data_IF_229926753801
#
_entry.id   IF_229926753801
#
_cell.length_a   1.000
_cell.length_b   1.000
_cell.length_c   1.000
_cell.angle_alpha   90.00
_cell.angle_beta   90.00
_cell.angle_gamma   90.00
#
_symmetry.space_group_name_H-M   'P 1'
#
loop_
_entity.id
_entity.type
_entity.pdbx_description
1 polymer ?
#
# COMPACT_ATOMS: atom_id res chain seq x y z
N UNK A 1 33.14 -25.59 2.72
CA UNK A 1 34.73 -24.81 3.46
C UNK A 1 35.75 -24.21 2.26
N UNK A 2 36.05 -25.25 0.89
CA UNK A 2 37.17 -24.05 0.04
C UNK A 2 36.60 -23.59 -0.64
N UNK A 3 34.84 -23.69 -1.02
CA UNK A 3 33.90 -23.04 -1.92
C UNK A 3 33.56 -22.16 -1.07
N UNK A 4 33.18 -21.93 -0.17
CA UNK A 4 32.63 -20.65 0.99
C UNK A 4 33.47 -19.75 1.07
N UNK A 5 34.69 -20.02 1.16
CA UNK A 5 36.17 -19.11 0.96
C UNK A 5 36.37 -18.56 -0.45
N UNK A 6 36.00 -18.81 -1.49
CA UNK A 6 36.24 -18.38 -2.97
C UNK A 6 35.08 -17.37 -3.08
N UNK A 7 33.83 -17.85 -2.46
CA UNK A 7 32.52 -16.86 -2.58
C UNK A 7 32.68 -15.54 -1.69
N UNK A 8 33.61 -15.54 -0.52
CA UNK A 8 33.69 -14.82 0.54
C UNK A 8 34.63 -13.56 -0.33
N UNK A 9 35.59 -14.00 -0.63
CA UNK A 9 36.23 -13.33 -1.58
C UNK A 9 36.14 -12.84 -3.00
N UNK A 10 35.10 -13.17 -3.42
CA UNK A 10 34.47 -12.91 -4.31
C UNK A 10 33.74 -11.55 -4.14
N UNK A 11 33.44 -11.29 -3.27
CA UNK A 11 32.20 -11.08 -2.66
C UNK A 11 32.96 -9.46 -1.86
N UNK A 12 33.91 -10.01 -1.47
CA UNK A 12 34.68 -8.84 -1.19
C UNK A 12 35.22 -7.78 -1.74
N UNK A 13 36.00 -8.89 -3.25
CA UNK A 13 36.65 -8.01 -4.34
C UNK A 13 35.58 -7.33 -5.15
N UNK A 14 34.39 -7.63 -5.03
CA UNK A 14 33.16 -6.79 -5.85
C UNK A 14 32.74 -4.94 -5.22
N UNK A 15 33.18 -5.68 -3.79
CA UNK A 15 32.78 -4.20 -2.77
C UNK A 15 33.99 -3.58 -2.53
N UNK A 16 35.28 -4.09 -2.66
CA UNK A 16 36.47 -3.14 -2.85
C UNK A 16 36.60 -2.41 -4.23
N UNK A 17 36.16 -3.19 -5.79
CA UNK A 17 35.74 -2.72 -7.20
C UNK A 17 34.61 -1.52 -6.94
N UNK A 18 33.49 -1.67 -6.77
CA UNK A 18 32.53 -0.63 -6.11
C UNK A 18 32.90 1.05 -5.34
N UNK A 19 33.76 0.52 -4.19
CA UNK A 19 34.51 1.27 -3.42
C UNK A 19 35.48 2.20 -4.18
N UNK A 20 36.48 1.61 -5.25
CA UNK A 20 37.29 2.48 -5.68
C UNK A 20 37.06 3.36 -7.06
N UNK A 21 35.47 3.28 -7.49
CA UNK A 21 35.19 4.08 -8.67
C UNK A 21 34.08 5.68 -8.41
N UNK A 22 34.14 5.69 -7.28
CA UNK A 22 33.63 6.80 -6.30
C UNK A 22 33.72 8.24 -7.02
N UNK A 23 32.28 8.93 -7.38
CA UNK A 23 32.14 10.04 -7.64
C UNK A 23 30.60 9.85 -7.20
N UNK A 24 29.68 10.57 -6.31
CA UNK A 24 28.42 10.90 -5.70
C UNK A 24 27.18 10.21 -6.59
N UNK A 25 27.62 10.17 -7.95
CA UNK A 25 26.36 9.43 -8.44
C UNK A 25 26.62 8.31 -9.08
N UNK A 26 27.86 8.02 -8.57
CA UNK A 26 28.17 6.39 -8.38
C UNK A 26 27.26 5.55 -7.47
N UNK A 27 27.04 5.93 -6.30
CA UNK A 27 26.17 5.40 -4.94
C UNK A 27 24.43 5.43 -5.57
N UNK A 28 24.28 6.80 -6.34
CA UNK A 28 22.81 6.98 -6.43
C UNK A 28 22.44 6.30 -7.61
N UNK A 29 23.40 5.77 -8.81
CA UNK A 29 22.80 4.81 -9.78
C UNK A 29 23.04 3.24 -9.32
N UNK A 30 24.01 3.43 -8.39
CA UNK A 30 23.95 1.55 -7.64
C UNK A 30 23.07 0.74 -6.91
N UNK A 31 22.14 2.10 -6.04
CA UNK A 31 21.16 1.93 -5.69
C UNK A 31 19.56 1.42 -6.17
N UNK A 32 19.84 3.01 -7.55
CA UNK A 32 18.67 2.69 -8.43
C UNK A 32 18.43 0.68 -9.56
N UNK A 33 19.95 0.76 -9.48
CA UNK A 33 20.14 -0.73 -10.26
C UNK A 33 19.67 -1.84 -9.36
N UNK A 34 20.14 -1.67 -7.81
CA UNK A 34 19.77 -2.34 -6.53
C UNK A 34 18.23 -2.77 -6.73
N UNK A 35 17.34 -1.46 -6.60
CA UNK A 35 15.98 -1.31 -6.84
C UNK A 35 14.96 -2.21 -7.80
N UNK A 36 15.72 -1.28 -9.00
CA UNK A 36 15.20 -2.51 -10.47
C UNK A 36 15.20 -3.53 -10.36
N UNK A 37 16.70 -4.11 -10.19
CA UNK A 37 16.84 -5.64 -9.89
C UNK A 37 16.38 -6.72 -9.34
N UNK A 38 15.99 -5.88 -7.68
CA UNK A 38 14.57 -6.37 -6.86
C UNK A 38 13.78 -6.61 -7.00
N UNK A 39 13.13 -5.59 -7.78
CA UNK A 39 11.73 -5.67 -8.08
C UNK A 39 11.47 -5.93 -9.41
N UNK A 40 12.17 -6.52 -10.14
CA UNK A 40 12.08 -7.08 -11.54
C UNK A 40 10.79 -8.26 -11.65
N UNK A 41 9.96 -8.29 -12.66
CA UNK A 41 8.77 -9.40 -12.51
C UNK A 41 9.06 -10.52 -13.04
N UNK A 42 10.58 -10.91 -13.20
CA UNK A 42 11.10 -11.97 -13.07
C UNK A 42 10.77 -13.06 -11.90
N UNK A 43 10.80 -12.15 -10.80
CA UNK A 43 11.03 -12.51 -9.37
C UNK A 43 8.98 -12.60 -9.43
N UNK A 44 8.75 -13.80 -8.51
CA UNK A 44 7.80 -13.91 -7.32
C UNK A 44 7.62 -12.61 -6.36
N UNK A 45 6.50 -11.91 -6.50
CA UNK A 45 5.93 -10.76 -5.59
C UNK A 45 6.58 -10.83 -4.13
N UNK A 46 6.55 -12.12 -3.23
CA UNK A 46 7.08 -12.38 -2.03
C UNK A 46 8.27 -12.26 -2.04
N UNK A 47 9.21 -12.53 -2.71
CA UNK A 47 10.36 -12.88 -3.48
C UNK A 47 11.09 -10.75 -3.72
N UNK A 48 10.29 -10.38 -4.37
CA UNK A 48 10.58 -8.85 -4.83
C UNK A 48 10.31 -7.75 -3.59
N UNK A 49 9.36 -8.34 -2.44
CA UNK A 49 9.31 -7.72 -1.23
C UNK A 49 10.27 -7.97 -0.37
N UNK A 50 10.72 -9.39 -0.17
CA UNK A 50 11.27 -10.07 0.70
C UNK A 50 12.95 -9.48 0.59
N UNK A 51 13.55 -9.40 -0.86
CA UNK A 51 14.79 -8.80 -1.76
C UNK A 51 15.01 -7.51 -0.88
N UNK A 52 14.06 -6.41 -1.20
CA UNK A 52 13.75 -4.87 -1.38
C UNK A 52 14.17 -4.85 0.32
N UNK A 53 13.64 -5.51 1.12
CA UNK A 53 13.10 -5.53 2.71
C UNK A 53 15.06 -5.92 3.29
N UNK A 54 15.32 -6.85 3.06
CA UNK A 54 16.55 -7.17 2.75
C UNK A 54 18.09 -6.74 2.32
N UNK A 55 17.93 -5.91 0.99
CA UNK A 55 18.96 -5.36 0.39
C UNK A 55 18.86 -3.34 0.61
N UNK A 56 17.80 -3.21 0.48
CA UNK A 56 17.53 -1.73 0.64
C UNK A 56 17.07 -1.12 1.85
N UNK A 57 16.45 -1.89 2.88
CA UNK A 57 15.33 -1.96 3.93
C UNK A 57 16.33 -2.28 5.04
N UNK A 58 17.62 -2.77 4.76
CA UNK A 58 18.56 -3.30 5.69
C UNK A 58 17.96 -4.28 6.94
N UNK A 59 16.93 -4.66 6.67
CA UNK A 59 16.42 -5.70 7.50
C UNK A 59 16.97 -7.37 7.29
N UNK A 60 17.22 -7.61 8.71
CA UNK A 60 17.90 -8.82 8.55
C UNK A 60 16.99 -9.93 8.05
N UNK A 61 17.88 -10.84 8.15
CA UNK A 61 17.00 -12.00 7.22
C UNK A 61 15.85 -12.40 8.77
N UNK A 62 16.10 -12.65 10.01
CA UNK A 62 15.12 -13.22 10.86
C UNK A 62 13.80 -11.88 10.77
N UNK A 63 14.00 -10.81 10.80
CA UNK A 63 13.08 -9.28 10.95
C UNK A 63 12.04 -10.06 9.30
N UNK A 64 12.53 -9.86 8.12
CA UNK A 64 12.06 -10.30 7.37
C UNK A 64 11.28 -11.65 7.07
N UNK A 65 11.59 -12.59 7.59
CA UNK A 65 11.35 -13.87 8.06
C UNK A 65 9.88 -13.51 9.40
N UNK A 66 10.20 -12.85 10.42
CA UNK A 66 8.93 -12.43 11.06
C UNK A 66 8.21 -11.72 10.58
N UNK A 67 8.46 -10.66 9.67
CA UNK A 67 7.18 -9.97 9.08
C UNK A 67 6.71 -10.59 7.87
N UNK A 68 7.25 -11.88 7.45
CA UNK A 68 6.03 -13.01 6.35
C UNK A 68 5.50 -14.15 7.05
N UNK A 69 5.54 -13.72 8.56
CA UNK A 69 5.17 -15.33 9.22
C UNK A 69 5.55 -16.48 9.08
N UNK A 70 7.31 -16.54 8.59
CA UNK A 70 8.03 -17.48 8.19
C UNK A 70 8.70 -18.21 8.84
N UNK A 71 9.29 -18.96 9.27
CA UNK A 71 10.63 -19.54 9.87
C UNK A 71 11.38 -19.48 8.82
N UNK A 72 12.72 -18.48 10.11
CA UNK A 72 14.00 -18.10 9.32
C UNK A 72 14.43 -18.70 8.52
N UNK A 73 14.94 -20.24 8.00
CA UNK A 73 15.16 -21.10 7.19
C UNK A 73 14.74 -21.08 6.03
N UNK A 74 12.84 -21.12 6.18
CA UNK A 74 12.28 -20.79 4.97
C UNK A 74 12.72 -19.99 4.42
N UNK A 75 12.62 -18.42 4.90
CA UNK A 75 13.08 -16.88 4.21
C UNK A 75 14.21 -16.88 3.53
N UNK A 76 15.51 -17.48 4.47
CA UNK A 76 16.57 -17.67 4.04
C UNK A 76 16.80 -18.32 2.43
N UNK A 77 16.15 -19.44 2.40
CA UNK A 77 16.20 -20.58 1.09
C UNK A 77 14.87 -19.55 -0.06
N UNK A 78 14.09 -19.44 0.37
CA UNK A 78 13.26 -17.96 -0.83
C UNK A 78 14.19 -16.85 -0.55
N UNK A 79 14.98 -16.16 -0.36
CA UNK A 79 16.10 -14.94 -0.66
C UNK A 79 17.13 -15.95 -1.82
N UNK A 80 17.35 -17.09 -1.34
CA UNK A 80 18.95 -17.79 -1.88
C UNK A 80 18.11 -17.82 -3.42
N UNK A 81 16.66 -18.87 -3.12
CA UNK A 81 16.32 -18.85 -4.94
C UNK A 81 15.67 -17.87 -5.55
N UNK A 82 15.75 -16.45 -4.78
CA UNK A 82 15.43 -15.34 -5.88
C UNK A 82 16.42 -14.82 -6.73
N UNK A 83 17.95 -14.79 -5.67
CA UNK A 83 18.70 -14.31 -5.95
C UNK A 83 19.64 -15.23 -7.45
N UNK A 84 19.25 -16.67 -7.77
CA UNK A 84 19.73 -17.80 -8.24
C UNK A 84 18.51 -17.26 -9.15
N UNK A 85 17.73 -16.98 -9.18
CA UNK A 85 16.23 -16.52 -10.37
C UNK A 85 17.05 -15.68 -10.94
N UNK A 86 17.29 -14.83 -10.69
CA UNK A 86 17.86 -12.97 -10.93
C UNK A 86 19.43 -13.86 -12.12
N UNK A 87 20.10 -14.59 -11.36
CA UNK A 87 21.00 -14.99 -12.16
C UNK A 87 21.04 -16.00 -13.54
N UNK A 88 19.84 -17.05 -13.14
CA UNK A 88 19.39 -17.86 -14.45
C UNK A 88 18.69 -17.43 -15.48
N UNK A 89 18.43 -15.91 -15.25
CA UNK A 89 17.50 -15.18 -16.10
C UNK A 89 18.15 -13.82 -16.54
N UNK A 90 19.39 -14.04 -16.19
CA UNK A 90 20.43 -12.98 -16.82
C UNK A 90 19.69 -11.57 -16.91
N UNK A 91 19.04 -11.44 -15.56
CA UNK A 91 18.38 -9.86 -15.43
C UNK A 91 19.85 -9.53 -14.95
N UNK A 92 19.77 -8.11 -15.88
CA UNK A 92 20.47 -7.10 -16.20
C UNK A 92 20.68 -6.08 -14.66
N UNK A 93 22.02 -6.29 -14.34
CA UNK A 93 22.16 -5.03 -12.88
C UNK A 93 22.85 -3.75 -13.67
N UNK A 94 21.33 -2.82 -13.98
CA UNK A 94 21.29 -1.44 -14.71
C UNK A 94 19.96 -0.56 -14.55
N UNK A 95 20.39 0.78 -14.19
CA UNK A 95 18.88 0.89 -14.28
C UNK A 95 18.31 0.85 -15.70
N UNK A 96 17.00 0.25 -16.03
CA UNK A 96 16.21 0.65 -17.16
C UNK A 96 16.42 1.54 -17.75
N UNK A 97 16.44 1.29 -19.27
CA UNK A 97 16.41 2.59 -20.41
C UNK A 97 15.39 3.36 -20.38
N UNK A 98 15.13 4.58 -20.80
CA UNK A 98 14.61 5.54 -20.39
C UNK A 98 12.71 5.01 -20.89
N UNK A 99 12.86 4.76 -22.22
CA UNK A 99 11.60 3.38 -22.45
C UNK A 99 11.15 2.76 -21.85
N UNK A 100 11.83 2.00 -20.94
CA UNK A 100 11.36 1.21 -19.90
C UNK A 100 10.91 1.65 -18.50
N UNK A 101 11.53 3.02 -18.18
CA UNK A 101 11.70 3.20 -17.01
C UNK A 101 10.17 3.31 -16.20
N UNK A 102 9.20 4.19 -17.15
CA UNK A 102 7.68 4.33 -16.22
C UNK A 102 6.99 2.95 -16.08
N UNK A 103 7.18 1.83 -16.70
CA UNK A 103 7.07 0.20 -16.53
C UNK A 103 7.67 -0.20 -15.44
N UNK A 104 9.06 -0.05 -14.96
CA UNK A 104 9.37 -0.62 -14.41
C UNK A 104 9.67 0.00 -13.00
N UNK A 105 9.26 1.11 -13.01
CA UNK A 105 8.94 2.45 -11.84
C UNK A 105 7.55 1.85 -11.28
N UNK A 106 6.55 1.86 -11.87
CA UNK A 106 5.20 1.14 -11.30
C UNK A 106 5.46 -0.53 -10.45
N UNK A 107 6.38 -1.26 -11.05
CA UNK A 107 6.36 -1.86 -10.62
C UNK A 107 6.64 -2.14 -8.57
N UNK A 108 8.24 -1.02 -8.55
CA UNK A 108 8.86 -0.66 -7.91
C UNK A 108 7.87 -0.04 -6.67
N UNK A 109 7.20 0.96 -6.97
CA UNK A 109 5.77 1.39 -6.12
C UNK A 109 4.98 0.68 -5.72
N UNK A 110 4.94 -0.47 -6.95
CA UNK A 110 3.93 -1.43 -5.73
C UNK A 110 4.48 -2.39 -5.10
N UNK A 111 5.70 -2.56 -5.22
CA UNK A 111 6.26 -3.34 -4.38
C UNK A 111 6.48 -2.75 -2.67
N UNK A 112 6.88 -0.83 -2.77
CA UNK A 112 6.70 -0.34 -1.79
C UNK A 112 5.63 -0.38 -1.04
N UNK A 113 4.39 0.07 -1.75
CA UNK A 113 3.11 0.33 -1.30
C UNK A 113 2.51 -0.92 -0.92
N UNK A 114 3.21 -2.36 -0.71
CA UNK A 114 3.02 -3.84 -0.72
C UNK A 114 2.98 -3.94 0.86
N UNK A 115 4.89 -3.67 1.00
CA UNK A 115 5.27 -3.30 2.10
C UNK A 115 4.81 -1.89 3.50
N UNK A 116 4.07 -1.38 2.84
CA UNK A 116 3.40 -0.39 3.46
C UNK A 116 2.03 -0.57 3.81
N UNK A 117 1.28 -1.09 3.09
CA UNK A 117 -0.07 -1.94 3.69
C UNK A 117 0.12 -2.67 4.50
N UNK A 118 1.04 -4.00 3.99
CA UNK A 118 0.88 -4.95 5.61
C UNK A 118 2.17 -4.65 6.67
N UNK A 119 2.40 -3.21 6.98
CA UNK A 119 2.51 -2.88 7.84
C UNK A 119 1.14 -2.25 8.74
N UNK A 120 0.92 -1.63 7.94
CA UNK A 120 -0.74 -0.37 8.14
C UNK A 120 -1.86 -1.27 8.40
N UNK A 121 -2.25 -2.48 7.79
CA UNK A 121 -3.24 -3.23 8.12
C UNK A 121 -3.17 -4.36 7.66
N UNK A 122 -2.40 -4.90 8.25
CA UNK A 122 -2.14 -6.40 7.72
C UNK A 122 -3.46 -7.50 7.95
N UNK A 123 -3.01 -8.01 7.02
CA UNK A 123 -4.51 -9.25 6.54
C UNK A 123 -4.57 -10.55 7.48
N UNK A 124 -3.25 -10.73 8.27
CA UNK A 124 -3.49 -11.94 9.45
C UNK A 124 -2.43 -11.10 10.69
N UNK A 125 -2.76 -11.74 12.17
CA UNK A 125 -2.08 -11.50 13.01
C UNK A 125 -3.08 -10.88 14.30
N UNK A 126 -2.26 -11.32 15.09
CA UNK A 126 -3.14 -10.23 16.69
C UNK A 126 -2.74 -8.97 16.91
N UNK A 127 -1.88 -8.51 16.03
CA UNK A 127 -1.58 -6.49 15.71
C UNK A 127 -1.95 -6.41 14.64
N UNK A 128 -2.61 -5.23 14.96
CA UNK A 128 -3.43 -4.48 14.03
C UNK A 128 -2.77 -3.48 13.37
N UNK A 129 -1.51 -2.88 14.01
CA UNK A 129 -0.44 -2.47 13.00
C UNK A 129 1.47 -3.06 13.01
N UNK A 130 1.95 -2.99 12.15
CA UNK A 130 3.33 -3.78 12.48
C UNK A 130 4.39 -2.20 11.95
N UNK A 131 4.15 -1.17 12.96
CA UNK A 131 5.11 0.08 12.55
C UNK A 131 6.64 -0.11 11.82
N UNK A 132 7.11 -0.87 12.27
CA UNK A 132 8.51 -0.90 11.54
C UNK A 132 8.87 -1.35 9.81
N UNK A 133 7.27 -1.87 9.39
CA UNK A 133 7.47 -1.97 7.60
C UNK A 133 6.71 -0.45 7.42
N UNK A 134 5.51 -0.04 8.23
CA UNK A 134 5.76 1.31 8.01
C UNK A 134 6.89 1.97 7.59
N UNK A 135 7.50 2.30 8.57
CA UNK A 135 8.68 2.87 9.00
C UNK A 135 9.89 2.84 7.65
N UNK A 136 9.82 1.58 7.65
CA UNK A 136 10.64 0.88 6.44
C UNK A 136 9.81 1.52 5.18
N UNK A 137 9.11 1.28 4.37
CA UNK A 137 8.24 1.58 3.38
C UNK A 137 8.26 3.12 3.01
N UNK A 138 8.04 3.95 4.22
CA UNK A 138 8.44 5.39 4.44
C UNK A 138 9.69 5.82 3.98
N UNK A 139 10.92 5.62 4.17
CA UNK A 139 11.96 5.35 4.10
C UNK A 139 12.31 4.94 2.83
N UNK A 140 12.47 3.93 2.28
CA UNK A 140 11.95 3.53 1.10
C UNK A 140 11.56 4.58 -0.18
N UNK A 141 10.66 5.54 0.68
CA UNK A 141 9.66 6.40 -0.25
C UNK A 141 10.48 7.59 -0.46
N UNK A 142 11.32 7.94 0.67
CA UNK A 142 11.98 8.99 0.83
C UNK A 142 13.35 8.67 0.10
N UNK A 143 13.87 7.37 -0.41
CA UNK A 143 15.11 7.35 -0.86
C UNK A 143 14.84 6.79 -2.59
N UNK A 144 13.18 7.04 -2.83
CA UNK A 144 13.09 7.10 -4.23
C UNK A 144 12.90 8.58 -4.59
N UNK A 145 12.50 9.34 -3.64
CA UNK A 145 12.11 11.28 -4.02
C UNK A 145 13.46 11.38 -4.18
N UNK A 146 14.80 11.04 -3.54
CA UNK A 146 15.97 11.38 -3.65
C UNK A 146 16.75 11.19 -5.12
N UNK A 147 16.43 9.92 -4.93
CA UNK A 147 16.94 9.01 -6.45
C UNK A 147 16.46 9.69 -7.64
N UNK A 148 15.23 10.01 -7.60
CA UNK A 148 14.09 10.32 -8.83
C UNK A 148 13.21 11.37 -8.51
N UNK A 149 13.90 12.85 -8.48
CA UNK A 149 13.02 14.07 -7.88
C UNK A 149 12.19 14.71 -8.41
N UNK A 150 11.95 14.20 -9.72
CA UNK A 150 11.31 14.60 -10.97
C UNK A 150 9.79 13.60 -11.20
N UNK A 151 10.24 12.56 -10.77
CA UNK A 151 9.13 11.23 -11.16
C UNK A 151 7.76 11.68 -10.13
N UNK A 152 6.81 12.38 -10.84
CA UNK A 152 5.41 12.90 -9.72
C UNK A 152 4.83 11.40 -9.31
N UNK A 153 4.72 10.48 -9.51
CA UNK A 153 4.42 9.15 -8.84
C UNK A 153 5.50 8.78 -7.96
N UNK A 154 6.05 8.73 -7.81
CA UNK A 154 7.26 8.49 -6.27
C UNK A 154 6.47 9.01 -5.23
N UNK A 155 6.72 10.62 -5.54
CA UNK A 155 6.07 12.02 -4.76
C UNK A 155 4.65 11.19 -3.96
N UNK A 156 3.97 10.94 -4.97
CA UNK A 156 2.31 10.83 -4.80
C UNK A 156 2.37 9.53 -3.86
N UNK A 157 3.49 8.15 -3.71
CA UNK A 157 3.10 7.06 -3.35
C UNK A 157 3.84 7.74 -1.77
N UNK A 158 5.02 8.55 -1.51
CA UNK A 158 5.74 9.13 -0.22
C UNK A 158 4.37 9.43 0.76
N UNK A 159 3.59 10.69 -0.15
CA UNK A 159 2.84 11.40 0.65
C UNK A 159 1.39 10.19 1.05
N UNK A 160 1.07 9.47 0.13
CA UNK A 160 -0.01 8.47 0.15
C UNK A 160 0.31 7.58 2.21
N UNK A 161 1.54 7.23 1.86
CA UNK A 161 2.21 6.80 3.15
C UNK A 161 2.20 7.49 4.22
N UNK A 162 2.93 8.37 4.06
CA UNK A 162 2.80 9.79 5.30
C UNK A 162 1.46 10.24 5.61
N UNK A 163 0.44 10.17 4.98
CA UNK A 163 -1.00 10.51 5.67
C UNK A 163 -1.83 9.51 5.65
N UNK A 164 -1.19 8.51 5.31
CA UNK A 164 -1.98 6.96 5.93
C UNK A 164 -1.55 7.09 7.39
N UNK A 165 -0.14 6.73 7.64
CA UNK A 165 0.60 6.72 8.63
C UNK A 165 0.28 7.98 9.75
N UNK A 166 0.23 9.14 9.53
CA UNK A 166 -0.14 9.89 10.21
C UNK A 166 -1.38 9.61 11.56
N UNK A 167 -2.21 9.06 11.36
CA UNK A 167 -3.18 8.62 11.75
C UNK A 167 -2.81 7.31 12.88
N UNK A 168 -1.74 6.87 12.87
CA UNK A 168 -1.33 5.60 13.47
C UNK A 168 -1.71 5.17 14.54
N UNK A 169 -1.37 6.32 15.32
CA UNK A 169 -1.46 6.10 16.84
C UNK A 169 -3.47 6.08 17.11
N UNK A 170 -3.88 6.76 16.19
CA UNK A 170 -5.52 7.02 16.44
C UNK A 170 -6.12 5.72 15.62
N UNK A 171 -5.70 4.86 14.93
CA UNK A 171 -6.32 3.69 14.65
C UNK A 171 -6.85 2.64 15.64
N UNK A 172 -6.19 2.78 16.70
CA UNK A 172 -6.26 1.72 17.93
C UNK A 172 -6.60 2.30 19.22
N UNK A 173 -7.32 1.91 19.59
CA UNK A 173 -7.84 2.31 21.07
C UNK A 173 -7.10 1.54 22.41
N UNK A 174 -7.07 2.25 23.71
CA UNK A 174 -6.35 1.17 24.84
C UNK A 174 -6.59 -0.36 25.11
N UNK A 175 -7.90 -0.56 24.70
CA UNK A 175 -8.18 -1.94 24.63
C UNK A 175 -7.46 -3.16 23.54
N UNK A 176 -6.78 -2.53 22.43
CA UNK A 176 -6.45 -2.97 21.53
C UNK A 176 -7.22 -2.81 19.96
N UNK A 177 -8.62 -2.21 20.22
CA UNK A 177 -9.45 -1.71 19.07
C UNK A 177 -9.59 -1.19 18.33
N UNK A 178 -9.64 -1.42 16.67
CA UNK A 178 -9.90 -0.75 15.47
C UNK A 178 -10.71 0.47 16.01
N UNK A 179 -10.11 1.64 15.75
CA UNK A 179 -11.12 2.86 15.86
C UNK A 179 -11.38 3.54 14.09
N UNK A 180 -12.69 3.43 13.62
CA UNK A 180 -12.77 4.06 12.44
C UNK A 180 -12.92 5.62 11.99
N UNK A 181 -12.38 5.90 11.33
CA UNK A 181 -11.52 7.16 11.03
C UNK A 181 -12.81 8.22 11.40
N UNK A 182 -14.10 8.50 11.18
CA UNK A 182 -15.08 9.22 11.48
C UNK A 182 -14.73 9.29 13.31
N UNK A 183 -13.89 8.38 14.30
CA UNK A 183 -14.25 8.48 15.24
C UNK A 183 -12.46 8.40 16.34
N UNK A 184 -11.36 8.68 14.88
CA UNK A 184 -10.21 8.75 15.47
C UNK A 184 -10.09 10.21 16.28
N UNK A 185 -9.38 10.50 17.53
CA UNK A 185 -9.12 11.42 17.76
C UNK A 185 -8.01 12.11 16.73
N UNK A 186 -8.53 13.15 16.16
CA UNK A 186 -7.51 14.11 15.55
C UNK A 186 -6.07 14.97 16.32
N UNK A 187 -6.44 14.90 17.70
CA UNK A 187 -4.90 15.26 18.36
C UNK A 187 -4.12 14.29 18.46
N UNK A 188 -4.22 13.09 18.28
CA UNK A 188 -3.66 11.99 17.86
C UNK A 188 -2.90 11.34 16.80
N UNK A 189 -3.24 12.35 15.71
CA UNK A 189 -2.23 12.53 14.12
C UNK A 189 -1.18 12.98 14.83
N UNK A 190 -0.44 12.57 13.60
CA UNK A 190 0.82 13.14 13.33
C UNK A 190 0.84 14.56 12.73
N UNK A 191 0.74 15.62 13.66
CA UNK A 191 1.06 17.11 12.33
C UNK A 191 2.18 16.90 11.33
N UNK A 192 3.36 16.25 12.12
CA UNK A 192 4.51 16.74 10.94
C UNK A 192 4.56 15.84 9.94
N UNK A 193 3.84 14.81 9.78
CA UNK A 193 3.61 13.55 8.95
C UNK A 193 2.90 13.93 7.93
N UNK A 194 1.62 14.71 8.04
CA UNK A 194 0.70 15.44 7.58
C UNK A 194 1.24 16.54 6.90
N UNK A 195 2.11 17.14 7.18
CA UNK A 195 2.79 18.03 6.52
C UNK A 195 3.19 18.12 5.64
N UNK A 196 4.34 17.08 6.01
CA UNK A 196 5.36 16.62 5.38
C UNK A 196 4.34 15.48 3.55
N UNK A 197 3.45 14.89 4.12
CA UNK A 197 2.53 14.13 3.16
C UNK A 197 2.16 15.55 1.77
N UNK A 198 1.52 16.47 2.34
CA UNK A 198 0.89 17.59 1.60
C UNK A 198 1.55 18.09 0.39
N UNK A 199 3.12 18.44 1.35
CA UNK A 199 3.96 19.16 0.75
C UNK A 199 4.34 18.41 -0.12
N UNK A 200 4.47 17.48 -0.17
CA UNK A 200 5.14 15.62 -1.19
C UNK A 200 3.92 15.85 -2.53
N UNK A 201 2.93 15.80 -1.81
CA UNK A 201 1.51 16.08 -3.00
C UNK A 201 1.66 17.33 -3.45
N UNK A 202 1.66 18.09 -3.06
CA UNK A 202 1.91 19.72 -3.85
C UNK A 202 2.75 19.88 -5.05
N UNK A 203 3.81 19.07 -4.24
CA UNK A 203 4.99 19.03 -5.60
C UNK A 203 4.53 17.97 -6.55
N UNK A 204 3.89 17.04 -6.26
CA UNK A 204 3.72 15.89 -7.16
C UNK A 204 2.50 16.55 -8.47
N UNK A 205 1.68 17.27 -7.60
CA UNK A 205 0.54 17.62 -8.65
C UNK A 205 1.21 18.92 -9.27
N UNK A 206 2.05 19.73 -8.92
CA UNK A 206 2.75 20.95 -9.70
C UNK A 206 3.32 20.32 -11.43
N UNK A 207 3.46 18.99 -11.08
CA UNK A 207 3.89 18.35 -12.41
C UNK A 207 3.07 18.34 -13.61
N UNK A 208 1.97 17.85 -12.83
CA UNK A 208 0.59 18.15 -13.86
C UNK A 208 1.05 16.72 -14.83
N UNK A 209 1.59 15.69 -13.96
CA UNK A 209 1.28 14.13 -14.66
C UNK A 209 0.76 13.23 -13.73
N UNK A 210 -0.49 13.42 -13.63
CA UNK A 210 -1.53 12.47 -12.24
C UNK A 210 -1.39 11.08 -12.84
N UNK A 211 -1.55 10.36 -11.21
CA UNK A 211 -1.31 8.80 -11.83
C UNK A 211 -1.83 8.22 -10.33
N UNK A 212 -1.81 6.90 -10.44
CA UNK A 212 -3.16 6.24 -9.74
C UNK A 212 -2.04 6.78 -8.04
N UNK A 213 -1.02 6.92 -7.76
CA UNK A 213 -0.61 7.14 -5.87
C UNK A 213 -0.75 9.12 -5.76
N UNK A 214 -0.89 10.01 -7.14
CA UNK A 214 -0.79 10.99 -6.80
C UNK A 214 -2.61 10.99 -6.17
N UNK A 215 -3.69 10.88 -6.69
CA UNK A 215 -4.90 10.47 -6.70
C UNK A 215 -5.23 10.05 -5.15
N UNK A 216 -4.46 8.85 -5.28
CA UNK A 216 -4.67 8.67 -3.96
C UNK A 216 -4.15 8.88 -2.78
N UNK A 217 -3.13 9.91 -2.62
CA UNK A 217 -2.66 10.52 -1.60
C UNK A 217 -3.62 11.80 -1.28
N UNK A 218 -4.31 12.55 -2.72
CA UNK A 218 -5.41 13.66 -2.33
C UNK A 218 -6.59 13.12 -1.67
N UNK A 219 -6.93 11.81 -2.24
CA UNK A 219 -8.20 11.39 -1.38
C UNK A 219 -7.97 10.93 -0.09
N UNK A 220 -6.55 10.48 0.75
CA UNK A 220 -6.05 10.70 1.52
C UNK A 220 -5.85 12.18 2.41
N UNK A 221 -5.50 12.95 1.28
CA UNK A 221 -5.06 14.31 2.34
C UNK A 221 -6.39 14.84 2.76
N UNK A 222 -7.75 15.10 2.14
CA UNK A 222 -8.79 15.09 2.52
C UNK A 222 -9.46 15.08 3.70
N UNK A 223 -8.84 13.44 4.00
CA UNK A 223 -9.59 12.31 5.26
C UNK A 223 -9.16 13.15 6.42
N UNK A 224 -7.76 14.02 6.27
CA UNK A 224 -7.13 14.79 7.59
C UNK A 224 -7.18 16.06 7.61
N UNK A 225 -7.89 16.04 6.76
CA UNK A 225 -8.24 18.22 6.71
C UNK A 225 -8.79 17.92 8.21
N UNK A 226 -9.35 19.81 8.74
CA UNK A 226 -9.78 19.91 9.84
C UNK A 226 -11.28 20.14 8.91
N UNK A 227 -12.34 19.88 9.66
CA UNK A 227 -13.64 19.93 9.77
C UNK A 227 -14.23 18.30 8.90
N UNK A 228 -15.39 18.57 8.56
CA UNK A 228 -16.28 17.43 7.86
C UNK A 228 -15.42 17.32 6.24
N UNK A 229 -15.01 15.56 6.31
CA UNK A 229 -14.28 15.04 4.49
C UNK A 229 -14.94 15.89 3.60
N UNK A 230 -14.53 16.62 2.70
CA UNK A 230 -15.33 16.91 1.39
C UNK A 230 -15.78 15.81 0.29
N UNK A 231 -16.62 15.07 0.97
CA UNK A 231 -17.28 13.89 -0.01
C UNK A 231 -17.55 13.90 -0.92
N UNK A 232 -18.05 14.82 -2.02
CA UNK A 232 -18.25 15.05 -3.15
C UNK A 232 -16.92 15.16 -3.88
N UNK A 233 -15.41 15.90 -3.46
CA UNK A 233 -13.93 16.25 -3.67
C UNK A 233 -13.73 14.83 -4.28
N UNK A 234 -13.89 13.91 -2.54
CA UNK A 234 -13.44 12.66 -2.59
C UNK A 234 -14.01 11.57 -3.80
N UNK A 235 -15.27 11.58 -4.11
CA UNK A 235 -16.10 10.78 -5.24
C UNK A 235 -15.48 11.30 -6.22
N UNK A 236 -15.67 12.14 -6.94
CA UNK A 236 -14.57 13.30 -8.13
C UNK A 236 -13.29 11.78 -8.24
N UNK A 237 -12.57 12.21 -7.11
CA UNK A 237 -11.10 11.88 -6.98
C UNK A 237 -11.32 10.04 -7.25
N UNK A 238 -12.48 9.61 -6.92
CA UNK A 238 -12.34 8.23 -7.02
C UNK A 238 -12.89 7.63 -8.69
N UNK A 239 -13.55 8.78 -9.44
CA UNK A 239 -14.08 8.52 -10.18
C UNK A 239 -12.55 8.70 -11.28
N UNK A 240 -11.69 9.80 -10.82
CA UNK A 240 -10.51 9.42 -11.69
C UNK A 240 -9.37 8.35 -11.43
N UNK A 241 -9.30 7.93 -10.52
CA UNK A 241 -8.01 6.79 -10.13
C UNK A 241 -8.86 5.64 -10.65
N UNK A 242 -10.21 5.21 -10.92
CA UNK A 242 -10.43 4.10 -12.13
C UNK A 242 -10.18 4.53 -13.25
N UNK A 243 -9.58 5.47 -13.60
CA UNK A 243 -8.97 5.88 -14.60
C UNK A 243 -7.40 5.04 -14.79
N UNK A 244 -7.14 5.11 -13.76
CA UNK A 244 -5.54 4.96 -13.81
C UNK A 244 -5.32 3.00 -12.99
N UNK A 245 -6.54 2.99 -11.98
CA UNK A 245 -6.50 1.74 -11.25
C UNK A 245 -7.93 0.94 -11.66
N UNK A 246 -8.12 0.63 -12.86
CA UNK A 246 -9.57 -0.23 -13.15
C UNK A 246 -10.17 -1.26 -12.01
N UNK A 247 -9.65 -1.58 -10.63
CA UNK A 247 -10.09 -2.42 -9.87
C UNK A 247 -11.43 -2.42 -9.40
N UNK A 248 -12.08 -3.59 -9.12
CA UNK A 248 -13.26 -3.58 -8.36
C UNK A 248 -13.33 -3.13 -7.43
N UNK A 249 -11.95 -3.41 -6.67
CA UNK A 249 -12.09 -2.76 -5.05
C UNK A 249 -12.24 -1.25 -5.15
N UNK A 250 -11.29 -0.21 -6.33
CA UNK A 250 -11.84 0.88 -6.46
C UNK A 250 -12.76 1.53 -7.03
N UNK A 251 -14.02 0.45 -7.64
CA UNK A 251 -15.07 0.31 -8.12
C UNK A 251 -15.82 0.70 -6.72
N UNK A 252 -15.65 -0.32 -5.56
CA UNK A 252 -16.37 -0.48 -4.43
C UNK A 252 -16.08 1.17 -3.60
N UNK A 253 -15.14 1.73 -3.63
CA UNK A 253 -14.96 2.56 -2.92
C UNK A 253 -15.23 4.11 -3.17
N UNK A 254 -15.53 3.79 -5.10
CA UNK A 254 -15.85 4.94 -5.54
C UNK A 254 -18.02 4.61 -5.54
N UNK A 255 -18.62 4.04 -5.17
CA UNK A 255 -19.57 3.61 -5.33
C UNK A 255 -20.02 3.91 -3.79
N UNK A 256 -19.08 4.10 -2.52
CA UNK A 256 -19.42 4.04 -1.01
C UNK A 256 -19.15 5.94 -0.96
N UNK A 257 -18.01 6.34 -1.51
CA UNK A 257 -18.12 7.89 -1.81
C UNK A 257 -19.14 8.61 -2.23
N UNK A 258 -19.47 7.72 -3.27
CA UNK A 258 -20.95 9.12 -3.80
C UNK A 258 -22.04 8.60 -3.11
N UNK A 259 -22.65 7.85 -1.69
CA UNK A 259 -23.07 7.61 -1.01
C UNK A 259 -22.98 8.52 0.24
N UNK A 260 -21.85 8.87 0.39
CA UNK A 260 -21.61 9.75 1.74
C UNK A 260 -21.26 11.39 0.67
N UNK A 261 -21.23 11.33 -0.56
CA UNK A 261 -21.70 12.43 -0.96
C UNK A 261 -23.25 13.31 -1.14
N UNK A 262 -23.86 11.73 -0.92
CA UNK A 262 -25.52 12.54 -0.79
C UNK A 262 -26.46 11.41 -1.97
N UNK A 263 -25.19 11.03 -2.75
CA UNK A 263 -26.23 10.22 -4.24
C UNK A 263 -25.96 8.65 -3.64
N UNK A 264 -26.54 8.16 -2.81
CA UNK A 264 -26.48 6.54 -3.10
C UNK A 264 -27.35 5.93 -4.00
N UNK A 265 -28.56 6.80 -4.70
CA UNK A 265 -28.53 5.59 -5.81
C UNK A 265 -27.93 5.79 -7.26
N UNK A 266 -26.76 6.67 -6.96
CA UNK A 266 -26.01 6.59 -8.46
C UNK A 266 -24.58 5.21 -7.99
N UNK A 267 -24.71 5.81 -6.00
CA UNK A 267 -23.38 4.53 -5.73
C UNK A 267 -24.11 2.81 -5.72
N UNK A 268 -25.32 2.84 -5.68
CA UNK A 268 -25.86 1.59 -6.14
C UNK A 268 -25.94 1.01 -7.64
N UNK A 269 -25.86 2.17 -8.45
CA UNK A 269 -26.20 1.59 -9.59
C UNK A 269 -24.25 1.22 -10.38
N UNK A 270 -23.23 1.69 -9.02
CA UNK A 270 -22.10 1.63 -9.53
C UNK A 270 -21.75 0.11 -9.10
N UNK A 271 -22.17 -0.23 -7.91
CA UNK A 271 -21.97 -1.23 -6.81
C UNK A 271 -22.68 -2.48 -7.61
N UNK A 272 -24.10 -2.48 -7.68
CA UNK A 272 -24.32 -3.63 -7.94
C UNK A 272 -24.10 -4.70 -9.20
N UNK A 273 -23.45 -3.83 -10.16
CA UNK A 273 -22.43 -4.56 -11.09
C UNK A 273 -21.36 -5.70 -10.36
N UNK A 274 -20.77 -5.45 -9.43
CA UNK A 274 -20.11 -5.60 -8.90
C UNK A 274 -20.13 -7.02 -8.05
N UNK A 275 -21.52 -7.23 -7.24
CA UNK A 275 -22.31 -8.49 -6.98
C UNK A 275 -22.21 -9.66 -7.81
N UNK A 276 -22.27 -9.51 -8.87
CA UNK A 276 -22.16 -10.86 -9.95
C UNK A 276 -20.80 -10.85 -10.56
N UNK A 277 -19.89 -10.56 -10.20
CA UNK A 277 -18.11 -10.99 -10.34
C UNK A 277 -17.61 -11.54 -9.28
N UNK A 278 -17.74 -13.19 -9.65
CA UNK A 278 -17.41 -13.92 -8.84
C UNK A 278 -15.73 -13.67 -8.20
N UNK A 279 -15.13 -12.89 -9.05
CA UNK A 279 -13.95 -12.27 -8.14
C UNK A 279 -14.41 -12.10 -6.26
N UNK A 280 -15.09 -10.82 -6.58
CA UNK A 280 -15.85 -10.33 -5.82
C UNK A 280 -16.38 -11.26 -4.37
N UNK A 281 -17.27 -12.30 -4.69
CA UNK A 281 -18.41 -12.67 -4.12
C UNK A 281 -17.66 -13.09 -2.68
N UNK A 282 -16.56 -13.28 -1.70
CA UNK A 282 -16.34 -13.48 -0.48
C UNK A 282 -15.52 -12.24 -0.36
N UNK A 283 -15.17 -10.83 -0.93
CA UNK A 283 -14.87 -9.49 -0.59
C UNK A 283 -16.18 -9.10 -0.02
N UNK A 284 -15.93 -8.92 1.62
CA UNK A 284 -16.67 -8.40 2.67
C UNK A 284 -16.38 -7.17 2.75
N UNK A 285 -16.18 -6.23 2.34
CA UNK A 285 -16.20 -4.71 1.96
C UNK A 285 -17.59 -4.48 1.28
N UNK A 286 -17.37 -5.52 -0.06
CA UNK A 286 -18.39 -4.96 -1.63
C UNK A 286 -20.16 -5.38 -0.25
N UNK A 287 -19.81 -5.90 0.58
CA UNK A 287 -21.09 -6.28 1.03
C UNK A 287 -21.82 -5.52 2.07
N UNK A 288 -20.89 -4.93 2.91
CA UNK A 288 -20.98 -4.03 3.89
C UNK A 288 -21.44 -2.54 2.63
N UNK A 289 -20.67 -2.35 1.73
CA UNK A 289 -21.07 -0.64 1.50
C UNK A 289 -22.22 -1.15 0.44
N UNK A 290 -22.63 -2.50 0.13
CA UNK A 290 -24.02 -2.74 -1.09
C UNK A 290 -24.78 -2.54 0.36
N UNK A 291 -24.65 -2.98 1.74
CA UNK A 291 -25.82 -3.20 2.92
C UNK A 291 -25.78 -1.24 3.23
N UNK A 292 -25.45 -0.71 3.43
CA UNK A 292 -25.08 0.65 3.67
C UNK A 292 -25.65 1.63 2.34
N UNK A 293 -25.76 1.02 1.43
CA UNK A 293 -26.04 1.94 0.32
C UNK A 293 -27.89 1.47 0.09
N UNK A 294 -27.95 0.22 0.40
CA UNK A 294 -29.49 -0.21 0.26
C UNK A 294 -30.43 0.44 1.93
N UNK A 295 -29.97 0.45 2.49
CA UNK A 295 -30.19 1.66 3.96
C UNK A 295 -30.76 2.50 3.44
N UNK A 296 -29.59 3.49 3.08
CA UNK A 296 -30.08 5.35 2.23
C UNK A 296 -30.78 5.54 1.62
N UNK A 297 -31.12 4.17 0.40
CA UNK A 297 -32.41 4.33 -0.52
C UNK A 297 -33.24 3.93 0.09
N UNK A 298 -33.24 3.35 1.70
CA UNK A 298 -34.65 2.98 1.92
C UNK A 298 -35.14 1.54 2.32
N UNK A 299 -34.10 0.59 1.31
CA UNK A 299 -34.72 -0.86 1.27
C UNK A 299 -34.04 -1.58 2.57
N UNK A 300 -34.55 -1.43 4.00
CA UNK A 300 -34.43 -1.71 5.10
C UNK A 300 -34.01 -3.59 5.13
N UNK A 301 -34.74 -4.23 4.20
CA UNK A 301 -34.83 -6.01 4.12
C UNK A 301 -33.77 -6.16 3.26
N UNK A 302 -33.34 -5.22 2.01
CA UNK A 302 -32.04 -5.79 1.59
C UNK A 302 -30.91 -5.15 2.45
N UNK A 303 -30.88 -4.15 2.92
CA UNK A 303 -29.41 -3.85 3.62
C UNK A 303 -29.49 -4.74 4.45
N UNK A 304 -30.33 -5.42 5.43
CA UNK A 304 -30.49 -6.42 6.68
C UNK A 304 -29.50 -7.75 6.04
N UNK A 305 -30.14 -7.95 5.42
CA UNK A 305 -29.54 -9.75 4.00
C UNK A 305 -28.18 -9.44 3.96
N UNK A 306 -27.75 -7.79 3.10
CA UNK A 306 -26.72 -7.81 2.36
C UNK A 306 -25.04 -7.17 3.69
N UNK A 307 -26.17 -7.09 5.24
CA UNK A 307 -25.60 -6.96 6.44
C UNK A 307 -24.95 -8.66 6.95
N UNK A 308 -25.65 -9.03 6.76
CA UNK A 308 -25.73 -10.70 7.30
C UNK A 308 -24.42 -11.69 6.09
N UNK A 309 -24.83 -11.12 4.74
CA UNK A 309 -23.73 -11.51 3.90
C UNK A 309 -22.28 -11.13 4.46
N UNK A 310 -22.06 -9.65 4.63
CA UNK A 310 -21.18 -9.14 5.37
C UNK A 310 -20.20 -9.96 6.55
N UNK A 311 -21.45 -9.85 6.95
CA UNK A 311 -20.66 -10.80 8.86
C UNK A 311 -20.65 -12.27 8.67
N UNK A 312 -21.27 -13.49 7.77
CA UNK A 312 -20.71 -14.75 6.95
C UNK A 312 -18.74 -14.55 6.88
N UNK A 313 -18.58 -13.42 5.89
CA UNK A 313 -17.24 -13.25 5.63
C UNK A 313 -16.34 -12.51 6.21
N UNK A 314 -16.72 -11.93 7.43
CA UNK A 314 -15.54 -11.56 8.07
C UNK A 314 -15.26 -12.28 9.40
N UNK A 315 -13.81 -13.16 9.49
CA UNK A 315 -13.26 -13.25 10.83
C UNK A 315 -12.57 -12.28 11.48
N UNK A 316 -12.67 -11.19 11.68
CA UNK A 316 -12.22 -10.03 12.52
C UNK A 316 -13.56 -9.53 13.76
N UNK A 317 -12.90 -9.84 14.64
CA UNK A 317 -14.11 -8.92 15.54
C UNK A 317 -14.47 -7.55 15.88
N UNK A 318 -13.82 -6.82 15.47
CA UNK A 318 -13.66 -5.11 15.20
C UNK A 318 -14.49 -5.23 13.94
N UNK A 319 -14.13 -5.93 12.95
CA UNK A 319 -15.25 -5.50 11.51
C UNK A 319 -16.36 -6.08 11.91
N UNK A 320 -16.76 -7.63 12.55
CA UNK A 320 -17.31 -7.91 13.04
C UNK A 320 -18.62 -7.82 14.42
N UNK A 321 -18.21 -6.54 15.20
CA UNK A 321 -19.14 -5.69 15.98
C UNK A 321 -19.66 -4.63 15.34
N UNK A 322 -18.78 -3.67 14.52
CA UNK A 322 -19.21 -2.35 14.02
C UNK A 322 -20.47 -2.84 12.80
N UNK A 323 -20.65 -4.21 11.46
CA UNK A 323 -21.29 -4.78 11.12
C UNK A 323 -22.52 -4.86 12.09
N UNK A 324 -22.78 -5.50 13.21
CA UNK A 324 -23.62 -5.87 13.83
C UNK A 324 -24.04 -4.55 14.44
N UNK A 325 -23.44 -3.41 14.82
CA UNK A 325 -24.19 -2.16 15.19
C UNK A 325 -24.72 -1.52 14.36
N UNK A 326 -24.60 -1.43 13.04
CA UNK A 326 -24.97 -1.18 11.93
C UNK A 326 -25.88 -1.70 11.37
N UNK A 327 -26.01 -3.13 11.29
CA UNK A 327 -27.43 -3.66 11.46
C UNK A 327 -28.57 -3.94 12.40
N UNK A 328 -27.81 -3.47 13.68
CA UNK A 328 -29.06 -2.99 14.48
C UNK A 328 -29.46 -1.75 14.45
N UNK A 329 -29.01 -0.83 13.74
CA UNK A 329 -29.62 0.41 13.60
C UNK A 329 -30.44 0.87 12.05
N UNK A 330 -30.45 -0.69 11.88
CA UNK A 330 -31.96 -0.61 10.50
C UNK A 330 -32.89 -0.72 10.98
N UNK A 331 -33.51 0.45 11.58
CA UNK A 331 -35.25 0.43 11.66
C UNK A 331 -36.02 -0.57 11.06
#
# INVERSE_FOLDING_TARGET
LRRDRVLADRIERLKAEAAREGGEDDDTDDRLRLIFTCCHPALALEARVALTLKSLGGLTTAEVARAFLVPEATMYQRLLRAKRKIADARIPYRVPPPELLPDRLSGVLAVVYLVFNEGYSPAAGDRAVRGELCGEAIRLGRLLVNLMPDEAEVRGLLALMLLHDARRAARVDDAGAYVPLDRQDPARWDAGRIAEGRAELHRALARRTPGQYQVQAAIAALHVEEGETDWPQVAALYGALEHYAPTPVVRVNRAAALAFAGDAARGLEVLVPLLEDRRMARYQPLHAAHAELLHRTGDAAGARAAYDRALELTENAVDRAELERRKAALA
#
